data_IF_577964342746
#
_entry.id   IF_577964342746
#
_cell.length_a   1.000
_cell.length_b   1.000
_cell.length_c   1.000
_cell.angle_alpha   90.00
_cell.angle_beta   90.00
_cell.angle_gamma   90.00
#
_symmetry.space_group_name_H-M   'P 1'
#
loop_
_entity.id
_entity.type
_entity.pdbx_description
1 polymer ?
#
# COMPACT_ATOMS: atom_id res chain seq x y z
N UNK A 1 -0.32 -32.20 -10.51
CA UNK A 1 -0.23 -31.49 -11.03
C UNK A 1 0.17 -30.60 -11.93
N UNK A 2 1.55 -30.87 -12.37
CA UNK A 2 2.45 -30.24 -13.22
C UNK A 2 2.28 -30.60 -14.52
N UNK A 3 2.24 -31.58 -14.29
CA UNK A 3 2.12 -32.35 -15.93
C UNK A 3 0.24 -31.93 -17.08
N UNK A 4 -0.56 -31.94 -16.29
CA UNK A 4 -1.42 -31.51 -16.49
C UNK A 4 -2.09 -29.69 -16.93
N UNK A 5 -1.62 -29.14 -15.94
CA UNK A 5 -1.24 -27.59 -16.17
C UNK A 5 -0.12 -26.96 -17.01
N UNK A 6 0.67 -27.89 -17.54
CA UNK A 6 1.47 -27.82 -18.67
C UNK A 6 0.96 -28.00 -20.14
N UNK A 7 0.07 -29.27 -20.36
CA UNK A 7 -0.56 -29.72 -21.08
C UNK A 7 -1.65 -28.88 -21.14
N UNK A 8 -2.32 -28.70 -20.30
CA UNK A 8 -3.34 -27.58 -20.75
C UNK A 8 -2.70 -26.58 -21.38
N UNK A 9 -2.10 -25.34 -20.87
CA UNK A 9 -1.22 -24.11 -21.08
C UNK A 9 -0.60 -24.80 -22.67
N UNK A 10 -0.36 -26.02 -23.37
CA UNK A 10 -0.19 -26.36 -24.71
C UNK A 10 -1.22 -26.72 -25.33
N UNK A 11 -2.07 -27.09 -25.36
CA UNK A 11 -3.54 -26.56 -25.60
C UNK A 11 -3.84 -26.19 -26.04
N UNK A 12 -4.26 -24.58 -25.57
CA UNK A 12 -4.31 -23.44 -25.44
C UNK A 12 -3.54 -22.74 -26.29
N UNK A 13 -1.98 -23.06 -26.62
CA UNK A 13 -1.28 -22.22 -26.88
C UNK A 13 -1.04 -23.37 -28.50
N UNK A 14 -2.13 -24.20 -28.71
CA UNK A 14 -1.71 -24.94 -29.92
C UNK A 14 -0.82 -25.54 -30.39
N UNK A 15 0.20 -25.84 -29.34
CA UNK A 15 1.90 -26.62 -29.64
C UNK A 15 2.20 -27.66 -28.69
N UNK A 16 1.14 -28.61 -28.65
CA UNK A 16 1.20 -29.77 -28.05
C UNK A 16 2.40 -30.98 -28.36
N UNK A 17 3.02 -30.67 -27.38
CA UNK A 17 4.41 -31.37 -27.39
C UNK A 17 4.06 -32.97 -27.46
N UNK A 18 5.31 -33.71 -28.35
CA UNK A 18 5.60 -35.10 -28.61
C UNK A 18 5.35 -35.71 -26.62
N UNK A 19 5.97 -35.60 -26.06
CA UNK A 19 6.25 -35.59 -24.61
C UNK A 19 4.70 -35.92 -24.15
N UNK A 20 3.84 -34.74 -24.46
CA UNK A 20 2.10 -34.60 -23.86
C UNK A 20 1.67 -35.87 -24.76
N UNK A 21 1.82 -35.64 -26.28
CA UNK A 21 1.14 -36.31 -26.71
C UNK A 21 1.13 -38.03 -26.60
N UNK A 22 2.33 -38.49 -26.12
CA UNK A 22 2.67 -39.93 -25.57
C UNK A 22 2.22 -40.15 -24.27
N UNK A 23 1.99 -39.44 -23.44
CA UNK A 23 1.50 -39.28 -22.24
C UNK A 23 0.33 -39.25 -22.45
N UNK A 24 -0.46 -38.26 -23.14
CA UNK A 24 -2.39 -38.97 -23.67
C UNK A 24 -2.42 -39.80 -24.08
N UNK A 25 -1.68 -40.32 -24.95
CA UNK A 25 -1.87 -41.93 -25.28
C UNK A 25 -1.79 -43.19 -24.58
N UNK A 26 -0.70 -42.75 -23.57
CA UNK A 26 -0.46 -43.84 -22.58
C UNK A 26 -1.62 -43.95 -21.32
N UNK A 27 -2.44 -42.36 -21.07
CA UNK A 27 -3.73 -42.63 -20.93
C UNK A 27 -5.03 -42.69 -21.56
N UNK A 28 -4.77 -43.45 -22.92
CA UNK A 28 -5.96 -43.78 -23.72
C UNK A 28 -6.84 -42.56 -24.28
N UNK A 29 -6.19 -41.13 -24.24
CA UNK A 29 -7.04 -40.21 -24.69
C UNK A 29 -6.14 -39.09 -25.92
N UNK A 30 -6.75 -38.60 -26.39
CA UNK A 30 -6.14 -38.19 -27.59
C UNK A 30 -5.73 -36.26 -27.56
N UNK A 31 -5.72 -35.14 -27.88
CA UNK A 31 -5.29 -34.11 -27.99
C UNK A 31 -6.77 -33.23 -27.75
N UNK A 32 -7.61 -33.94 -29.10
CA UNK A 32 -9.36 -33.22 -29.17
C UNK A 32 -9.92 -33.61 -28.20
N UNK A 33 -9.70 -34.71 -27.47
CA UNK A 33 -10.88 -35.25 -26.45
C UNK A 33 -10.26 -34.49 -25.24
N UNK A 34 -9.16 -34.17 -25.11
CA UNK A 34 -8.70 -33.58 -23.55
C UNK A 34 -8.82 -32.03 -23.84
N UNK A 35 -8.84 -31.46 -24.94
CA UNK A 35 -9.42 -30.24 -25.87
C UNK A 35 -10.97 -30.09 -25.32
N UNK A 36 -11.64 -30.61 -25.65
CA UNK A 36 -13.00 -30.55 -25.93
C UNK A 36 -13.37 -31.28 -24.24
N UNK A 37 -12.62 -31.63 -23.02
CA UNK A 37 -13.69 -31.78 -21.92
C UNK A 37 -12.34 -30.11 -20.88
N UNK A 38 -11.82 -29.30 -21.37
CA UNK A 38 -11.37 -28.12 -21.42
C UNK A 38 -12.41 -27.19 -21.22
N UNK A 39 -12.46 -26.64 -20.04
CA UNK A 39 -13.58 -25.43 -19.81
C UNK A 39 -12.67 -24.49 -21.05
N UNK A 40 -13.78 -23.36 -21.44
CA UNK A 40 -12.94 -21.88 -22.52
C UNK A 40 -12.51 -21.34 -21.42
N UNK A 41 -11.50 -21.01 -21.66
CA UNK A 41 -10.68 -19.94 -20.68
C UNK A 41 -11.92 -18.39 -20.51
N UNK A 42 -12.25 -18.82 -19.38
CA UNK A 42 -12.90 -17.41 -19.44
C UNK A 42 -12.13 -15.89 -18.85
N UNK A 43 -12.72 -15.49 -20.51
CA UNK A 43 -12.24 -14.31 -21.10
C UNK A 43 -13.29 -13.17 -20.65
N UNK A 44 -13.14 -12.74 -19.26
CA UNK A 44 -14.59 -11.63 -18.76
C UNK A 44 -14.46 -10.34 -19.71
N UNK A 45 -15.19 -9.98 -20.44
CA UNK A 45 -15.33 -8.58 -21.00
C UNK A 45 -15.15 -7.75 -20.17
N UNK A 46 -14.13 -6.59 -20.57
CA UNK A 46 -13.57 -5.70 -19.87
C UNK A 46 -14.20 -4.42 -20.26
N UNK A 47 -14.27 -3.93 -19.05
CA UNK A 47 -14.59 -2.28 -19.00
C UNK A 47 -13.89 -1.26 -18.70
N UNK A 48 -13.55 -0.52 -19.24
CA UNK A 48 -12.64 0.58 -18.77
C UNK A 48 -13.16 1.88 -18.39
N UNK A 49 -12.60 2.27 -16.97
CA UNK A 49 -13.35 3.46 -16.30
C UNK A 49 -12.32 4.20 -16.11
N UNK A 50 -11.84 5.96 -15.93
CA UNK A 50 -11.14 6.61 -15.85
C UNK A 50 -11.62 7.15 -14.11
N UNK A 51 -10.83 7.06 -12.98
CA UNK A 51 -11.00 8.15 -11.89
C UNK A 51 -10.75 9.07 -12.61
N UNK A 52 -11.54 10.51 -12.03
CA UNK A 52 -12.06 11.22 -11.62
C UNK A 52 -11.72 11.70 -9.73
N UNK A 53 -10.66 11.75 -9.00
CA UNK A 53 -10.31 11.79 -7.57
C UNK A 53 -10.41 13.15 -7.37
N UNK A 54 -10.64 13.62 -6.01
CA UNK A 54 -10.22 14.91 -5.44
C UNK A 54 -8.96 15.28 -4.91
N UNK A 55 -8.38 16.24 -4.41
CA UNK A 55 -6.92 16.39 -4.19
C UNK A 55 -6.63 15.57 -2.87
N UNK A 56 -7.40 14.98 -2.20
CA UNK A 56 -7.08 13.45 -0.77
C UNK A 56 -6.83 12.42 -2.07
N UNK A 57 -7.15 12.22 -3.20
CA UNK A 57 -7.24 11.19 -3.98
C UNK A 57 -8.52 10.01 -3.63
N UNK A 58 -9.23 10.54 -3.43
CA UNK A 58 -10.71 10.04 -2.81
C UNK A 58 -11.51 9.98 -4.26
N UNK A 59 -11.97 8.86 -4.97
CA UNK A 59 -12.51 8.89 -6.13
C UNK A 59 -14.51 9.72 -5.96
N UNK A 60 -14.50 10.52 -7.35
CA UNK A 60 -15.81 11.13 -7.07
C UNK A 60 -16.12 10.53 -7.96
N UNK A 61 -15.90 10.42 -9.11
CA UNK A 61 -16.51 10.25 -10.43
C UNK A 61 -15.51 8.72 -11.25
N UNK A 62 -16.39 7.82 -12.27
CA UNK A 62 -15.79 7.13 -12.99
C UNK A 62 -16.35 7.40 -14.42
N UNK A 63 -14.97 8.03 -15.11
CA UNK A 63 -15.29 8.22 -16.15
C UNK A 63 -15.59 7.13 -17.07
N UNK A 64 -16.31 6.64 -18.29
CA UNK A 64 -16.22 6.03 -19.36
C UNK A 64 -15.26 6.25 -20.25
N UNK A 65 -14.93 5.48 -21.35
CA UNK A 65 -13.85 5.63 -22.42
C UNK A 65 -14.84 6.56 -23.75
N UNK A 66 -16.01 6.83 -23.47
CA UNK A 66 -16.59 8.24 -24.04
C UNK A 66 -16.51 9.21 -23.46
N UNK A 67 -16.24 9.07 -22.68
CA UNK A 67 -16.31 10.64 -21.83
C UNK A 67 -17.52 10.99 -20.87
N UNK A 68 -18.68 10.07 -21.07
CA UNK A 68 -19.13 9.96 -19.49
C UNK A 68 -19.67 9.81 -18.59
N UNK A 69 -19.99 9.88 -17.55
CA UNK A 69 -19.77 9.77 -15.80
C UNK A 69 -20.71 8.28 -16.13
N UNK A 70 -20.10 7.70 -15.40
CA UNK A 70 -21.05 6.14 -15.58
C UNK A 70 -21.41 5.87 -13.69
N UNK A 71 -20.52 6.74 -12.90
CA UNK A 71 -20.27 6.71 -11.48
C UNK A 71 -19.89 7.86 -11.09
N UNK A 72 -20.82 8.83 -10.40
CA UNK A 72 -20.56 9.45 -9.18
C UNK A 72 -20.96 9.82 -7.81
N UNK A 73 -19.91 10.44 -7.00
CA UNK A 73 -20.21 10.84 -5.27
C UNK A 73 -20.37 11.44 -4.96
N UNK A 74 -20.49 12.13 -3.88
CA UNK A 74 -19.83 13.15 -2.71
C UNK A 74 -19.88 13.03 -1.74
N UNK A 75 -18.66 13.03 -0.92
CA UNK A 75 -18.39 13.06 -0.15
C UNK A 75 -17.51 13.98 0.77
N UNK A 76 -17.72 14.08 2.34
CA UNK A 76 -17.15 15.32 3.32
C UNK A 76 -15.97 15.07 3.54
N UNK A 77 -15.08 15.53 4.12
CA UNK A 77 -13.70 16.31 4.61
C UNK A 77 -13.41 14.57 5.44
N UNK A 78 -14.17 13.73 5.94
CA UNK A 78 -14.23 12.75 6.34
C UNK A 78 -14.53 11.30 6.26
N UNK A 79 -14.71 11.63 4.46
CA UNK A 79 -14.70 10.49 3.49
C UNK A 79 -16.57 9.83 4.05
N UNK A 80 -17.35 10.57 4.81
CA UNK A 80 -18.78 10.44 4.76
C UNK A 80 -19.90 10.67 3.19
N UNK A 81 -20.49 9.38 2.64
CA UNK A 81 -21.00 9.88 1.66
C UNK A 81 -22.22 10.27 2.22
N UNK A 82 -22.52 11.58 0.98
CA UNK A 82 -23.03 12.56 1.44
C UNK A 82 -24.53 12.53 -0.32
N UNK A 83 -23.44 11.85 -1.31
CA UNK A 83 -24.98 11.77 -2.68
C UNK A 83 -23.81 10.74 -3.69
N UNK A 84 -25.02 9.74 -4.26
CA UNK A 84 -24.48 8.66 -4.84
C UNK A 84 -25.48 8.74 -6.38
N UNK A 85 -24.70 8.79 -7.47
CA UNK A 85 -25.25 8.45 -8.43
C UNK A 85 -24.53 7.55 -9.28
N UNK A 86 -25.43 6.08 -9.08
CA UNK A 86 -24.73 4.93 -9.93
C UNK A 86 -25.96 4.19 -10.69
N UNK A 87 -26.28 4.61 -11.89
CA UNK A 87 -27.37 4.50 -12.86
C UNK A 87 -26.83 2.93 -13.25
N UNK A 88 -25.96 2.74 -13.53
CA UNK A 88 -25.11 1.34 -13.81
C UNK A 88 -24.87 0.42 -12.95
N UNK A 89 -25.65 0.30 -11.72
CA UNK A 89 -25.22 -0.31 -10.60
C UNK A 89 -23.28 -0.93 -10.42
N UNK A 90 -22.33 -0.11 -10.64
CA UNK A 90 -20.88 -0.67 -10.33
C UNK A 90 -20.41 -0.43 -9.10
N UNK A 91 -19.84 -1.61 -8.72
CA UNK A 91 -19.17 -1.77 -7.72
C UNK A 91 -17.93 -0.61 -7.34
N UNK A 92 -18.06 -0.41 -6.80
CA UNK A 92 -17.45 1.40 -6.69
C UNK A 92 -17.17 0.80 -4.60
N UNK A 93 -16.01 0.41 -4.42
CA UNK A 93 -15.47 0.51 -2.67
C UNK A 93 -14.53 1.26 -2.45
N UNK A 94 -13.13 2.22 -3.51
CA UNK A 94 -12.23 2.53 -3.23
C UNK A 94 -13.34 3.86 -2.19
N UNK A 95 -12.54 4.23 -1.23
CA UNK A 95 -12.84 5.39 -0.32
C UNK A 95 -11.34 6.26 -0.31
N UNK A 96 -11.45 7.23 0.84
CA UNK A 96 -9.55 7.67 1.24
C UNK A 96 -8.76 6.62 0.83
N UNK A 97 -7.09 7.26 0.89
CA UNK A 97 -6.31 6.39 0.34
C UNK A 97 -5.88 5.47 1.09
N UNK A 98 -5.91 3.74 0.67
CA UNK A 98 -5.80 2.42 0.92
C UNK A 98 -6.76 2.25 1.53
N UNK A 99 -8.04 2.52 1.22
CA UNK A 99 -9.68 1.98 2.20
C UNK A 99 -10.53 1.58 1.28
N UNK A 100 -11.13 0.12 1.31
CA UNK A 100 -12.16 0.30 0.77
C UNK A 100 -13.26 -0.13 1.89
N UNK A 101 -14.65 0.60 1.06
CA UNK A 101 -15.95 0.29 1.70
C UNK A 101 -15.95 -1.23 2.02
N UNK A 102 -16.68 -1.65 3.39
CA UNK A 102 -17.40 -2.84 3.68
C UNK A 102 -18.49 -2.75 3.99
N UNK A 103 -19.54 -3.13 3.17
CA UNK A 103 -20.60 -3.09 3.25
C UNK A 103 -21.11 -3.75 4.51
N UNK A 104 -20.96 -5.16 5.38
CA UNK A 104 -21.35 -5.81 6.02
C UNK A 104 -21.18 -4.94 7.33
N UNK A 105 -20.54 -4.09 7.57
CA UNK A 105 -20.16 -3.07 8.58
C UNK A 105 -20.41 -1.35 8.51
N UNK A 106 -20.56 -1.57 7.30
CA UNK A 106 -20.52 -0.11 6.89
C UNK A 106 -18.97 0.83 7.52
N UNK A 107 -17.94 0.07 7.41
CA UNK A 107 -17.33 0.65 7.79
C UNK A 107 -16.20 0.99 6.74
N UNK A 108 -14.88 1.52 7.25
CA UNK A 108 -13.60 1.61 5.40
C UNK A 108 -12.59 0.85 6.14
N UNK A 109 -12.55 -0.23 5.61
CA UNK A 109 -11.36 -1.41 5.41
C UNK A 109 -10.23 -0.48 5.08
N UNK A 110 -9.06 -0.67 6.24
CA UNK A 110 -7.48 -0.23 5.66
C UNK A 110 -6.87 -1.04 6.05
N UNK A 111 -6.32 -2.52 5.35
CA UNK A 111 -5.83 -3.32 5.97
C UNK A 111 -5.39 -3.78 7.83
N UNK A 112 -4.70 -3.41 8.36
CA UNK A 112 -5.10 -3.86 10.04
C UNK A 112 -5.81 -3.01 10.54
N UNK A 113 -6.79 -1.84 9.92
CA UNK A 113 -7.56 -1.45 10.52
C UNK A 113 -9.23 -1.17 10.31
N UNK A 114 -10.29 -0.60 10.91
CA UNK A 114 -11.55 -0.38 10.41
C UNK A 114 -11.27 1.26 10.79
N UNK A 115 -11.93 1.73 9.87
CA UNK A 115 -11.65 3.46 9.52
C UNK A 115 -13.55 3.83 9.35
N UNK A 116 -13.72 4.43 10.49
CA UNK A 116 -15.22 5.17 10.61
C UNK A 116 -15.35 6.65 9.96
N UNK A 117 -16.15 6.83 9.00
CA UNK A 117 -16.13 8.18 8.44
C UNK A 117 -16.33 9.40 9.34
N UNK A 118 -17.66 8.80 10.37
CA UNK A 118 -18.31 9.22 11.33
C UNK A 118 -17.71 10.02 12.63
N UNK A 119 -16.42 9.04 13.26
CA UNK A 119 -15.97 9.47 13.79
C UNK A 119 -14.66 10.02 13.52
N UNK A 120 -14.16 10.34 12.13
CA UNK A 120 -13.18 10.95 11.29
C UNK A 120 -11.81 9.94 12.30
N UNK A 121 -12.07 8.92 12.68
CA UNK A 121 -10.69 7.89 12.90
C UNK A 121 -10.90 6.66 12.78
N UNK A 122 -9.65 5.80 13.28
CA UNK A 122 -10.06 4.11 13.13
C UNK A 122 -10.67 3.54 14.42
N UNK A 123 -11.48 2.71 14.55
CA UNK A 123 -12.36 2.07 15.35
C UNK A 123 -11.65 0.72 16.04
N UNK A 124 -10.28 0.34 16.24
CA UNK A 124 -9.26 -0.33 16.02
C UNK A 124 -8.05 0.12 16.79
N UNK A 125 -7.65 -0.78 17.78
CA UNK A 125 -6.23 0.07 17.81
C UNK A 125 -5.12 -0.01 16.97
N UNK A 126 -4.02 0.83 16.99
CA UNK A 126 -2.89 0.49 15.88
C UNK A 126 -1.97 -0.89 16.60
N UNK A 127 -2.62 -1.78 15.33
CA UNK A 127 -1.59 -3.59 16.02
C UNK A 127 -0.03 -2.74 16.79
N UNK A 128 0.66 -1.67 16.09
CA UNK A 128 2.27 -1.24 16.80
C UNK A 128 1.89 -0.77 17.97
N UNK A 129 0.48 -0.61 18.61
CA UNK A 129 0.44 0.09 19.69
C UNK A 129 0.85 2.05 19.95
N UNK A 130 2.09 1.87 21.05
CA UNK A 130 2.09 3.29 21.11
C UNK A 130 3.17 3.64 20.52
N UNK A 131 3.73 2.64 19.58
CA UNK A 131 5.05 3.14 18.48
C UNK A 131 3.93 3.92 17.47
N UNK A 132 2.61 3.88 17.28
CA UNK A 132 1.64 4.36 16.37
C UNK A 132 1.46 6.06 17.12
N UNK A 133 1.66 6.37 17.92
CA UNK A 133 1.38 7.35 18.75
C UNK A 133 0.90 7.31 19.87
N UNK A 134 0.50 8.29 20.66
CA UNK A 134 -0.55 8.43 21.74
C UNK A 134 -1.70 8.09 21.80
N UNK A 135 -2.36 8.02 20.43
CA UNK A 135 -3.86 8.01 20.19
C UNK A 135 -4.11 6.89 19.20
N UNK A 136 -3.94 5.56 19.79
CA UNK A 136 -3.96 4.60 19.29
C UNK A 136 -5.06 4.22 18.09
N UNK A 137 -6.22 5.32 18.06
CA UNK A 137 -7.58 5.46 17.02
C UNK A 137 -7.06 6.18 16.02
N UNK A 138 -5.35 7.20 15.58
CA UNK A 138 -5.79 8.56 14.81
C UNK A 138 -5.69 7.75 13.49
N UNK A 139 -6.41 8.34 12.71
CA UNK A 139 -6.05 8.57 10.92
C UNK A 139 -5.21 9.99 11.14
N UNK A 140 -4.40 9.88 9.75
CA UNK A 140 -3.28 10.81 9.66
C UNK A 140 -3.85 12.61 9.91
N UNK A 141 -3.64 13.35 10.72
CA UNK A 141 -4.18 14.67 10.52
C UNK A 141 -4.10 15.57 9.70
N UNK A 142 -3.17 15.63 8.58
CA UNK A 142 -3.23 16.21 7.52
C UNK A 142 -3.12 14.89 6.17
N UNK A 143 -4.42 14.86 5.54
CA UNK A 143 -4.21 13.59 4.75
C UNK A 143 -3.66 14.25 3.08
N UNK A 144 -3.40 15.82 3.33
CA UNK A 144 -3.07 16.77 2.19
C UNK A 144 -1.41 16.34 1.98
N UNK A 145 -0.85 15.86 2.96
CA UNK A 145 0.93 15.80 2.64
C UNK A 145 1.09 13.88 3.29
N UNK A 146 0.37 13.88 4.12
CA UNK A 146 0.37 12.54 4.81
C UNK A 146 -0.70 11.62 4.40
N UNK A 147 -0.21 10.82 3.64
CA UNK A 147 -1.21 9.34 3.17
C UNK A 147 -0.49 8.70 4.53
N UNK A 148 -1.49 7.50 4.86
CA UNK A 148 -1.58 6.41 5.67
C UNK A 148 -1.06 5.20 4.68
N UNK A 149 -0.37 5.38 4.13
CA UNK A 149 -0.42 3.52 3.26
C UNK A 149 0.45 2.68 3.58
N UNK A 150 0.61 2.04 5.07
CA UNK A 150 1.17 1.14 5.85
C UNK A 150 0.74 1.29 7.04
N UNK A 151 0.12 2.39 7.81
CA UNK A 151 0.29 2.85 9.14
C UNK A 151 1.77 3.30 9.66
N UNK A 152 2.75 4.04 8.95
CA UNK A 152 3.98 3.48 9.73
C UNK A 152 5.15 4.54 9.43
N UNK A 153 6.10 5.08 10.24
CA UNK A 153 7.19 5.66 10.07
C UNK A 153 8.30 4.27 10.07
N UNK A 154 9.63 4.16 8.94
CA UNK A 154 10.42 3.18 9.31
C UNK A 154 11.14 3.48 10.60
N UNK A 155 12.39 4.90 10.89
CA UNK A 155 12.61 4.90 11.88
C UNK A 155 12.60 6.16 12.57
N UNK A 156 12.17 6.11 13.78
CA UNK A 156 11.78 7.30 14.47
C UNK A 156 12.88 7.42 15.67
N UNK A 157 13.94 8.26 15.48
CA UNK A 157 14.72 8.70 17.09
C UNK A 157 14.78 10.00 17.55
N UNK A 158 13.89 10.32 17.17
CA UNK A 158 13.23 11.92 18.54
C UNK A 158 12.82 11.05 19.71
N UNK A 159 13.48 11.13 20.93
CA UNK A 159 12.96 11.74 21.91
C UNK A 159 11.21 11.12 21.82
N UNK A 160 10.72 10.44 22.29
CA UNK A 160 9.14 10.30 23.00
C UNK A 160 8.72 11.82 23.66
N UNK A 161 9.34 12.15 24.14
CA UNK A 161 9.38 13.18 25.43
C UNK A 161 9.24 14.53 24.19
N UNK A 162 9.92 14.94 23.17
CA UNK A 162 9.81 15.54 21.98
C UNK A 162 8.40 15.84 21.09
N UNK A 163 8.54 16.80 20.96
CA UNK A 163 6.75 17.14 20.31
C UNK A 163 7.47 16.91 18.83
N UNK A 164 8.28 17.02 17.88
CA UNK A 164 8.71 16.56 16.71
C UNK A 164 8.53 14.88 17.15
N UNK A 165 8.68 14.45 17.90
CA UNK A 165 8.56 12.77 17.67
C UNK A 165 6.93 12.27 17.10
N UNK A 166 6.11 12.97 17.39
CA UNK A 166 4.81 12.42 16.50
C UNK A 166 4.69 13.33 14.96
N UNK A 167 5.23 14.28 14.91
CA UNK A 167 5.17 14.65 13.65
C UNK A 167 6.20 13.85 12.60
N UNK A 168 7.41 13.34 13.52
CA UNK A 168 8.41 12.42 12.43
C UNK A 168 7.88 11.04 11.74
N UNK A 169 7.07 10.61 13.26
CA UNK A 169 6.09 9.76 13.11
C UNK A 169 5.13 9.64 11.95
N UNK A 170 4.64 10.62 10.71
CA UNK A 170 3.82 10.52 9.80
C UNK A 170 4.60 11.05 8.52
N UNK A 171 6.07 10.55 8.71
CA UNK A 171 7.04 10.77 7.40
C UNK A 171 7.18 9.78 6.41
N UNK A 172 5.99 9.83 6.20
CA UNK A 172 6.12 8.30 4.28
C UNK A 172 6.65 8.97 2.98
N UNK A 173 7.33 8.33 2.65
CA UNK A 173 8.17 8.30 1.53
C UNK A 173 8.23 7.40 0.49
N UNK A 174 7.02 7.24 -0.40
CA UNK A 174 7.00 6.02 -1.32
C UNK A 174 7.88 5.92 -2.09
N UNK A 175 9.02 4.18 -1.50
CA UNK A 175 10.78 4.19 -2.12
C UNK A 175 11.52 4.99 -1.50
N UNK A 176 11.26 5.57 -0.45
CA UNK A 176 12.65 5.81 0.46
C UNK A 176 12.61 5.70 2.18
N UNK A 177 13.60 4.99 2.71
CA UNK A 177 13.38 4.65 4.27
C UNK A 177 13.74 6.07 4.83
N UNK A 178 12.64 6.69 5.56
CA UNK A 178 12.93 7.59 6.32
C UNK A 178 13.33 7.51 7.76
N UNK A 179 14.40 8.48 7.82
CA UNK A 179 14.37 8.75 9.50
C UNK A 179 14.17 9.73 9.95
N UNK A 180 13.80 9.86 10.89
CA UNK A 180 13.90 11.20 12.12
C UNK A 180 14.57 11.28 13.30
N UNK A 181 15.24 12.17 13.53
CA UNK A 181 16.18 12.36 14.83
C UNK A 181 17.16 13.84 15.05
N UNK A 182 17.17 13.94 16.30
CA UNK A 182 18.36 15.36 16.60
C UNK A 182 19.50 15.03 15.98
N UNK A 183 20.21 16.26 15.49
CA UNK A 183 21.68 15.79 14.96
C UNK A 183 22.36 17.04 15.30
N UNK A 184 23.76 17.07 14.55
CA UNK A 184 24.90 17.70 14.66
C UNK A 184 25.45 17.40 13.36
N UNK A 185 26.35 18.56 13.11
CA UNK A 185 27.36 17.57 12.21
C UNK A 185 28.18 16.64 12.12
N UNK A 186 28.29 16.04 13.49
CA UNK A 186 29.37 15.04 13.39
C UNK A 186 28.41 14.11 14.10
N UNK A 187 27.29 14.07 14.54
CA UNK A 187 26.30 13.31 15.14
C UNK A 187 24.76 12.90 14.90
N UNK A 188 24.33 11.96 15.18
CA UNK A 188 22.86 11.83 15.57
C UNK A 188 22.31 11.51 16.92
N UNK A 189 21.25 11.79 17.56
CA UNK A 189 21.35 11.15 19.28
C UNK A 189 19.90 9.83 18.43
N UNK A 190 20.31 8.87 19.65
CA UNK A 190 19.19 7.79 19.37
C UNK A 190 17.63 8.16 20.17
N UNK A 191 16.81 7.71 20.57
CA UNK A 191 15.50 8.13 20.94
C UNK A 191 15.59 7.62 22.57
N UNK A 192 17.05 7.46 23.23
CA UNK A 192 17.61 7.62 24.38
C UNK A 192 18.52 8.87 24.43
N UNK A 193 18.60 9.63 23.53
CA UNK A 193 19.34 10.46 23.58
C UNK A 193 21.23 10.22 23.57
N UNK A 194 21.00 9.05 23.24
CA UNK A 194 22.44 8.42 23.04
C UNK A 194 23.26 8.72 22.08
N UNK A 195 24.34 9.15 22.21
CA UNK A 195 25.29 9.58 20.95
C UNK A 195 25.23 8.49 20.08
N UNK A 196 24.84 7.90 18.39
CA UNK A 196 25.10 7.14 17.70
C UNK A 196 26.09 7.91 16.54
N UNK A 197 26.95 6.90 16.25
CA UNK A 197 27.67 6.97 14.82
C UNK A 197 26.78 6.64 13.55
N UNK A 198 27.79 7.24 12.48
CA UNK A 198 27.06 6.99 11.11
C UNK A 198 27.32 5.13 10.99
N UNK A 199 27.80 4.57 11.69
CA UNK A 199 28.23 2.91 12.10
C UNK A 199 26.75 1.97 12.29
N UNK A 200 26.77 3.09 13.76
CA UNK A 200 25.55 2.28 14.83
C UNK A 200 24.10 2.56 13.81
N UNK A 201 24.20 3.70 13.26
CA UNK A 201 22.66 3.81 12.22
C UNK A 201 22.83 3.43 11.20
N UNK A 202 23.60 2.77 10.09
CA UNK A 202 23.99 2.46 9.13
C UNK A 202 23.56 0.89 9.40
N UNK A 203 23.78 -0.20 11.04
CA UNK A 203 23.43 -1.50 11.48
C UNK A 203 22.11 -1.30 11.97
N UNK A 204 21.52 -0.06 12.55
CA UNK A 204 19.79 -0.06 12.51
C UNK A 204 19.49 -0.18 11.65
N UNK A 205 19.67 0.66 10.20
CA UNK A 205 18.67 0.47 8.92
C UNK A 205 19.00 -0.77 8.13
N UNK A 206 20.10 -1.11 8.32
CA UNK A 206 20.10 -2.62 7.80
C UNK A 206 19.68 -3.73 8.44
N UNK A 207 19.60 -3.63 9.80
CA UNK A 207 18.43 -4.79 10.49
C UNK A 207 16.68 -4.12 11.08
N UNK A 208 16.39 -3.57 9.72
CA UNK A 208 15.42 -2.85 9.83
C UNK A 208 14.09 -3.98 8.97
N UNK A 209 12.99 -4.40 9.44
CA UNK A 209 12.51 -4.88 8.54
C UNK A 209 12.25 -4.43 6.68
N UNK A 210 11.84 -3.06 6.76
CA UNK A 210 10.88 -2.42 6.12
C UNK A 210 12.61 -2.13 4.88
N UNK A 211 13.63 -1.91 5.58
CA UNK A 211 14.71 -1.46 4.58
C UNK A 211 14.95 -2.74 3.24
N UNK A 212 15.23 -2.06 2.33
CA UNK A 212 15.71 -3.46 1.41
C UNK A 212 17.03 -2.52 0.63
N UNK A 213 17.67 -3.42 0.44
CA UNK A 213 19.20 -3.11 -0.94
C UNK A 213 18.77 -2.30 -1.39
N UNK A 214 19.66 -1.22 -1.74
CA UNK A 214 19.35 -0.14 -2.81
C UNK A 214 18.43 0.84 -2.66
N UNK A 215 17.92 0.95 -1.19
CA UNK A 215 16.62 2.06 -1.19
C UNK A 215 17.32 3.05 -0.69
N UNK A 216 16.75 4.26 -1.50
CA UNK A 216 17.29 5.59 -0.69
C UNK A 216 16.99 5.52 0.93
N UNK A 217 18.13 6.21 1.00
CA UNK A 217 17.73 6.79 2.79
C UNK A 217 17.58 8.15 3.06
N UNK A 218 16.68 8.62 3.43
CA UNK A 218 16.48 10.34 3.87
C UNK A 218 16.54 10.56 5.27
N UNK A 219 17.60 11.59 6.23
CA UNK A 219 17.90 11.76 7.29
C UNK A 219 17.14 12.64 7.55
N UNK A 220 16.03 13.03 8.15
CA UNK A 220 16.22 14.19 8.71
C UNK A 220 16.29 14.63 9.63
N UNK A 221 17.04 15.35 10.08
CA UNK A 221 17.78 15.38 11.10
C UNK A 221 18.32 17.03 10.92
N UNK A 222 19.08 17.94 12.23
CA UNK A 222 19.51 19.14 12.34
C UNK A 222 21.12 18.85 11.84
N UNK A 223 21.53 19.97 11.00
CA UNK A 223 22.86 19.95 10.51
C UNK A 223 23.52 19.10 10.21
N UNK A 224 23.37 17.66 10.11
CA UNK A 224 24.23 16.38 9.75
C UNK A 224 24.75 16.19 8.55
N UNK A 225 24.04 16.76 7.57
CA UNK A 225 24.90 17.39 6.18
C UNK A 225 25.41 18.34 6.10
N UNK A 226 25.97 19.39 6.90
CA UNK A 226 26.86 20.60 7.14
C UNK A 226 28.24 20.43 7.08
N UNK A 227 29.12 20.52 6.37
CA UNK A 227 30.40 20.58 6.55
C UNK A 227 31.25 19.42 5.75
N UNK A 228 32.59 19.66 5.56
CA UNK A 228 33.08 18.71 5.09
C UNK A 228 33.17 17.09 6.52
N UNK A 229 33.12 16.12 6.05
CA UNK A 229 33.09 14.56 7.16
C UNK A 229 32.18 14.91 8.05
N UNK A 230 30.88 15.48 7.70
CA UNK A 230 29.31 15.56 8.12
C UNK A 230 29.20 13.96 8.18
N UNK A 231 27.91 13.89 9.27
CA UNK A 231 27.36 12.83 9.56
C UNK A 231 27.20 11.79 8.50
N UNK A 232 26.21 12.91 7.84
CA UNK A 232 25.28 12.26 6.60
C UNK A 232 26.57 11.88 5.47
N UNK A 233 28.13 12.28 5.30
CA UNK A 233 28.83 12.11 4.17
C UNK A 233 29.36 10.88 4.08
#
# INVERSE_FOLDING_TARGET
MQMLDRLESEILADRVSEESRRWLASCGLTVEQMKNQMDPVYTPARKIHLYHCDHRGLPLALISTEGATAWCAEYDEWGNLLSDENPHHLQQLIRLPGQQYDEESGLYYNRHRYYDPLLGRYITQDPIGLKGGWNFYQYPLNPVINVDPQGLVDINLYPESDLIHSVADEINIPGVFTIGGHGTPTSIESATRSIMTAKDLAYLIKFDGNYKDGMTVWLFSCNTGKGQNSFAS
#
